data_IF_948136891374
#
_entry.id   IF_948136891374
#
_cell.length_a   1.000
_cell.length_b   1.000
_cell.length_c   1.000
_cell.angle_alpha   90.00
_cell.angle_beta   90.00
_cell.angle_gamma   90.00
#
_symmetry.space_group_name_H-M   'P 1'
#
loop_
_entity.id
_entity.type
_entity.pdbx_description
1 polymer ?
#
# COMPACT_ATOMS: atom_id res chain seq x y z
N UNK A 1 34.66 -21.05 -13.85
CA UNK A 1 32.97 -21.67 -13.37
C UNK A 1 32.35 -21.17 -12.82
N UNK A 2 32.44 -19.51 -12.40
CA UNK A 2 31.53 -18.73 -11.47
C UNK A 2 30.89 -17.96 -12.71
N UNK A 3 31.40 -17.69 -13.51
CA UNK A 3 30.59 -17.43 -14.64
C UNK A 3 29.14 -18.49 -15.12
N UNK A 4 29.06 -19.57 -14.21
CA UNK A 4 27.77 -20.80 -15.02
C UNK A 4 26.69 -20.45 -13.52
N UNK A 5 27.27 -19.66 -12.62
CA UNK A 5 26.23 -19.52 -11.65
C UNK A 5 25.24 -18.72 -12.04
N UNK A 6 23.99 -18.99 -12.13
CA UNK A 6 23.06 -18.37 -12.21
C UNK A 6 21.93 -17.62 -10.91
N UNK A 7 22.41 -17.97 -9.83
CA UNK A 7 22.01 -17.63 -8.30
C UNK A 7 22.84 -16.42 -8.08
N UNK A 8 22.00 -16.15 -7.36
CA UNK A 8 22.80 -14.52 -6.59
C UNK A 8 22.33 -14.34 -5.66
N UNK A 9 22.77 -14.35 -4.42
CA UNK A 9 22.55 -14.24 -3.07
C UNK A 9 22.04 -12.81 -2.52
N UNK A 10 20.70 -13.00 -2.06
CA UNK A 10 19.54 -11.89 -1.98
C UNK A 10 19.72 -11.07 -0.98
N UNK A 11 20.49 -10.88 0.25
CA UNK A 11 21.06 -10.66 0.95
C UNK A 11 20.35 -11.27 2.46
N UNK A 12 19.01 -12.06 2.50
CA UNK A 12 18.33 -12.50 3.50
C UNK A 12 18.94 -13.96 3.52
N UNK A 13 18.89 -14.01 5.17
CA UNK A 13 19.79 -15.35 5.83
C UNK A 13 18.68 -15.82 7.19
N UNK A 14 18.46 -16.74 7.18
CA UNK A 14 17.84 -17.23 8.58
C UNK A 14 19.20 -18.22 9.17
N UNK A 15 19.26 -17.81 10.26
CA UNK A 15 20.13 -18.37 11.22
C UNK A 15 19.87 -19.09 12.69
N UNK A 16 20.18 -20.23 12.78
CA UNK A 16 19.15 -20.22 13.91
C UNK A 16 19.74 -19.60 15.26
N UNK A 17 18.93 -18.96 16.26
CA UNK A 17 19.34 -18.19 16.92
C UNK A 17 20.09 -18.55 18.37
N UNK A 18 20.02 -19.95 18.73
CA UNK A 18 20.94 -20.34 19.51
C UNK A 18 22.17 -20.72 19.18
N UNK A 19 22.45 -20.42 17.94
CA UNK A 19 23.83 -20.07 17.53
C UNK A 19 24.14 -19.01 17.31
N UNK A 20 23.56 -18.10 16.97
CA UNK A 20 24.03 -16.78 16.02
C UNK A 20 24.85 -15.93 16.42
N UNK A 21 24.67 -15.82 17.96
CA UNK A 21 26.01 -14.50 18.23
C UNK A 21 27.55 -15.21 18.25
N UNK A 22 27.09 -16.56 18.35
CA UNK A 22 28.68 -17.27 18.43
C UNK A 22 29.20 -17.57 16.80
N UNK A 23 27.98 -17.20 16.20
CA UNK A 23 28.53 -17.73 14.53
C UNK A 23 29.17 -16.09 14.24
N UNK A 24 28.40 -15.00 14.67
CA UNK A 24 28.67 -13.79 13.90
C UNK A 24 29.84 -13.06 14.66
N UNK A 25 30.90 -13.87 15.88
CA UNK A 25 31.49 -13.42 16.59
C UNK A 25 32.74 -13.86 15.69
N UNK A 26 32.67 -15.17 15.13
CA UNK A 26 33.73 -15.78 14.25
C UNK A 26 33.87 -15.22 12.95
N UNK A 27 32.88 -14.05 12.78
CA UNK A 27 32.99 -13.06 11.39
C UNK A 27 34.91 -12.53 11.32
N UNK A 28 35.36 -12.42 10.53
CA UNK A 28 36.64 -11.96 10.71
C UNK A 28 36.55 -11.09 8.88
N UNK A 29 37.05 -9.94 9.21
CA UNK A 29 37.87 -8.57 8.17
C UNK A 29 38.89 -9.40 7.40
N UNK A 30 39.50 -10.09 7.24
CA UNK A 30 40.24 -10.74 6.91
C UNK A 30 40.37 -10.74 5.22
N UNK A 31 39.40 -9.78 4.68
CA UNK A 31 39.63 -10.14 3.01
C UNK A 31 40.61 -8.55 2.72
N UNK A 32 39.96 -8.46 1.07
CA UNK A 32 41.06 -7.32 0.28
C UNK A 32 39.82 -5.85 0.56
N UNK A 33 39.05 -6.06 1.35
CA UNK A 33 38.09 -4.71 1.73
C UNK A 33 38.31 -4.51 3.43
N UNK A 34 39.01 -5.15 4.03
CA UNK A 34 38.23 -5.16 5.40
C UNK A 34 37.40 -5.34 6.03
N UNK A 35 36.42 -5.96 5.03
CA UNK A 35 34.81 -5.46 5.60
C UNK A 35 34.32 -6.94 6.18
N UNK A 36 33.42 -6.88 6.90
CA UNK A 36 32.44 -8.17 7.73
C UNK A 36 32.04 -8.58 6.88
N UNK A 37 31.96 -9.42 6.17
CA UNK A 37 30.95 -10.33 5.04
C UNK A 37 29.72 -11.33 6.10
N UNK A 38 28.81 -11.02 6.28
CA UNK A 38 27.05 -11.90 6.92
C UNK A 38 27.53 -13.10 6.26
N UNK A 39 27.88 -12.96 4.54
CA UNK A 39 28.04 -14.54 4.09
C UNK A 39 28.61 -15.76 4.63
N UNK A 40 29.82 -14.97 5.18
CA UNK A 40 31.11 -15.92 5.41
C UNK A 40 30.46 -17.51 6.85
N UNK A 41 29.20 -16.87 7.45
CA UNK A 41 28.79 -17.51 8.46
C UNK A 41 28.20 -19.31 7.81
N UNK A 42 27.99 -19.18 6.14
CA UNK A 42 27.94 -20.18 5.35
C UNK A 42 29.22 -21.13 5.47
N UNK A 43 30.23 -20.60 5.25
CA UNK A 43 31.08 -21.35 5.33
C UNK A 43 31.90 -21.36 6.55
N UNK A 44 31.74 -20.88 7.70
CA UNK A 44 31.67 -21.14 9.50
C UNK A 44 30.98 -22.53 9.59
N UNK A 45 30.07 -22.44 9.14
CA UNK A 45 28.79 -23.23 9.92
C UNK A 45 29.18 -24.65 9.27
N UNK A 46 29.50 -25.11 7.77
CA UNK A 46 29.85 -25.73 7.16
C UNK A 46 31.28 -26.78 7.48
N UNK A 47 32.22 -26.02 8.17
CA UNK A 47 33.43 -26.43 8.42
C UNK A 47 33.07 -26.97 9.65
N UNK A 48 32.47 -26.12 10.75
CA UNK A 48 31.84 -26.93 12.27
C UNK A 48 30.81 -28.40 12.00
N UNK A 49 30.89 -28.83 10.20
CA UNK A 49 30.19 -29.79 10.41
C UNK A 49 28.65 -29.55 10.19
N UNK A 50 28.30 -28.18 9.68
CA UNK A 50 26.56 -28.02 10.35
C UNK A 50 26.34 -28.19 8.83
N UNK A 51 24.88 -27.74 8.57
CA UNK A 51 24.39 -27.39 6.98
C UNK A 51 23.58 -26.05 7.11
N UNK A 52 23.79 -25.86 5.60
CA UNK A 52 23.33 -24.67 4.95
C UNK A 52 22.63 -25.27 3.61
N UNK A 53 21.72 -24.26 3.71
CA UNK A 53 20.52 -24.76 2.77
C UNK A 53 20.35 -23.57 1.82
N UNK A 54 19.75 -23.50 0.64
CA UNK A 54 19.26 -22.43 -0.36
C UNK A 54 18.08 -22.54 -0.27
N UNK A 55 17.35 -21.64 -0.46
CA UNK A 55 15.98 -21.29 -1.33
C UNK A 55 15.64 -20.29 -2.12
N UNK A 56 15.06 -20.83 -3.36
CA UNK A 56 14.98 -19.86 -4.25
C UNK A 56 13.72 -19.11 -4.32
N UNK A 57 13.91 -17.55 -4.39
CA UNK A 57 12.72 -16.87 -4.43
C UNK A 57 12.71 -16.27 -5.76
N UNK A 58 11.42 -15.53 -5.93
CA UNK A 58 11.42 -14.45 -7.52
C UNK A 58 12.23 -13.53 -7.16
N UNK A 59 13.19 -12.79 -8.20
CA UNK A 59 13.84 -11.61 -7.80
C UNK A 59 13.43 -10.59 -7.83
N UNK A 60 11.71 -9.96 -8.72
CA UNK A 60 11.03 -8.78 -7.48
C UNK A 60 10.79 -9.17 -6.10
N UNK A 61 10.34 -9.97 -5.38
CA UNK A 61 10.38 -10.53 -4.23
C UNK A 61 11.55 -10.02 -2.88
N UNK A 62 12.90 -9.81 -3.57
CA UNK A 62 14.39 -10.57 -2.83
C UNK A 62 14.80 -9.30 -3.13
N UNK A 63 14.71 -8.40 -4.12
CA UNK A 63 15.10 -6.83 -4.39
C UNK A 63 15.63 -5.79 -3.62
N UNK A 64 16.75 -5.48 -3.49
CA UNK A 64 17.31 -4.40 -2.35
C UNK A 64 17.00 -3.04 -3.07
N UNK A 65 17.43 -1.80 -2.39
CA UNK A 65 17.59 -0.46 -3.15
C UNK A 65 18.71 0.15 -2.27
N UNK A 66 19.75 0.98 -3.36
CA UNK A 66 20.72 1.59 -2.53
C UNK A 66 20.66 2.85 -2.85
N UNK A 67 19.97 3.60 -3.54
CA UNK A 67 19.47 5.06 -3.70
C UNK A 67 17.77 5.02 -4.08
N UNK A 68 17.51 6.44 -4.04
CA UNK A 68 15.69 6.59 -3.98
C UNK A 68 15.35 6.55 -5.69
N UNK A 69 16.46 6.39 -6.53
CA UNK A 69 16.06 5.76 -7.68
C UNK A 69 15.41 4.20 -7.95
N UNK A 70 16.15 3.48 -7.36
CA UNK A 70 16.70 2.03 -6.79
C UNK A 70 14.88 1.67 -6.35
N UNK A 71 14.80 2.80 -4.95
CA UNK A 71 13.62 2.26 -4.37
C UNK A 71 12.61 2.92 -4.92
N UNK A 72 12.37 4.15 -5.94
CA UNK A 72 11.42 4.12 -6.99
C UNK A 72 10.93 3.26 -7.91
N UNK A 73 11.76 2.24 -8.39
CA UNK A 73 11.53 1.22 -9.43
C UNK A 73 11.01 0.15 -8.63
N UNK A 74 11.22 -0.29 -7.02
CA UNK A 74 11.19 -1.35 -5.90
C UNK A 74 9.37 -0.81 -5.85
N UNK A 75 8.78 0.26 -5.42
CA UNK A 75 7.84 0.96 -5.60
C UNK A 75 6.81 0.78 -6.73
N UNK A 76 7.20 0.60 -7.71
CA UNK A 76 6.55 1.08 -9.42
C UNK A 76 6.28 -1.13 -9.14
N UNK A 77 7.20 -1.45 -9.33
CA UNK A 77 7.26 -2.94 -8.75
C UNK A 77 6.20 -3.83 -7.90
N UNK A 78 5.83 -3.13 -6.74
CA UNK A 78 5.00 -3.18 -5.41
C UNK A 78 3.53 -3.00 -6.20
N UNK A 79 3.07 -2.07 -6.59
CA UNK A 79 2.28 -0.91 -7.32
C UNK A 79 1.56 -2.28 -8.55
N UNK A 80 2.41 -1.88 -9.41
CA UNK A 80 2.07 -3.10 -10.44
C UNK A 80 1.24 -4.43 -9.81
N UNK A 81 2.15 -5.43 -8.99
CA UNK A 81 1.31 -6.56 -8.27
C UNK A 81 0.20 -6.16 -7.32
N UNK A 82 0.28 -5.26 -7.01
CA UNK A 82 -0.63 -4.79 -5.81
C UNK A 82 -2.04 -4.76 -7.02
N UNK A 83 -2.00 -4.18 -7.68
CA UNK A 83 -3.24 -3.51 -8.93
C UNK A 83 -3.86 -5.16 -9.79
N UNK A 84 -2.55 -5.73 -10.03
CA UNK A 84 -3.20 -6.98 -10.75
C UNK A 84 -4.00 -7.70 -9.70
N UNK A 85 -3.49 -8.38 -8.54
CA UNK A 85 -3.99 -8.95 -7.21
C UNK A 85 -5.60 -7.95 -7.06
N UNK A 86 -5.53 -7.42 -7.05
CA UNK A 86 -7.06 -6.37 -6.88
C UNK A 86 -8.00 -6.59 -8.28
N UNK A 87 -7.33 -6.25 -9.07
CA UNK A 87 -8.14 -6.67 -10.65
C UNK A 87 -8.24 -7.77 -10.53
N UNK A 88 -7.51 -9.43 -10.42
CA UNK A 88 -8.21 -10.75 -10.31
C UNK A 88 -8.58 -10.77 -9.14
N UNK A 89 -9.21 -10.12 -8.44
CA UNK A 89 -10.14 -10.46 -7.39
C UNK A 89 -11.26 -9.61 -7.62
N UNK A 90 -11.94 -9.20 -8.93
CA UNK A 90 -12.58 -8.34 -8.94
C UNK A 90 -13.04 -6.96 -9.24
N UNK A 91 -12.08 -5.72 -9.15
CA UNK A 91 -11.48 -4.65 -8.57
C UNK A 91 -11.63 -4.40 -10.51
N UNK A 92 -12.51 -2.96 -10.72
CA UNK A 92 -12.38 -2.77 -11.98
C UNK A 92 -11.26 -1.38 -11.78
N UNK A 93 -10.20 -1.29 -12.60
CA UNK A 93 -9.43 -0.15 -12.61
C UNK A 93 -9.55 0.19 -14.41
N UNK A 94 -9.88 1.69 -14.67
CA UNK A 94 -10.07 2.12 -16.43
C UNK A 94 -8.38 2.36 -16.71
N UNK A 95 -7.72 2.53 -15.42
CA UNK A 95 -5.92 3.06 -16.51
C UNK A 95 -5.14 2.81 -14.87
N UNK A 96 -4.78 1.62 -14.57
CA UNK A 96 -4.71 0.79 -13.43
C UNK A 96 -3.01 1.72 -13.59
N UNK A 97 -2.34 1.99 -14.14
CA UNK A 97 -1.26 2.61 -13.89
C UNK A 97 -0.51 4.25 -13.26
N UNK A 98 -2.04 4.63 -12.98
CA UNK A 98 -2.52 5.88 -12.39
C UNK A 98 -3.19 6.03 -10.99
N UNK A 99 -2.99 4.66 -10.74
CA UNK A 99 -4.11 4.22 -9.40
C UNK A 99 -2.63 4.06 -8.27
N UNK A 100 -2.58 4.95 -7.22
CA UNK A 100 -1.60 4.84 -6.36
C UNK A 100 -2.17 3.92 -4.97
N UNK A 101 -1.72 2.75 -4.40
CA UNK A 101 -2.32 2.28 -3.67
C UNK A 101 -1.34 2.15 -1.98
N UNK A 102 -1.95 2.40 -1.05
CA UNK A 102 -0.99 2.15 0.49
C UNK A 102 -1.11 0.20 0.57
N UNK A 103 0.31 0.18 1.24
CA UNK A 103 0.19 -1.54 1.45
C UNK A 103 -1.22 -1.64 2.69
N UNK A 104 -1.72 -0.66 3.30
CA UNK A 104 -2.55 -1.54 4.14
C UNK A 104 -4.00 -1.04 3.58
N UNK A 105 -3.91 -0.87 1.92
CA UNK A 105 -5.13 -0.48 1.60
C UNK A 105 -6.31 -2.17 1.25
N UNK A 106 -7.67 -1.42 1.39
CA UNK A 106 -8.45 -2.73 1.24
C UNK A 106 -9.52 -2.59 0.06
N UNK A 107 -9.90 -3.01 -0.85
CA UNK A 107 -10.74 -2.92 -1.92
C UNK A 107 -11.81 -4.19 -2.03
N UNK A 108 -13.20 -3.74 -2.10
CA UNK A 108 -13.93 -5.18 -2.38
C UNK A 108 -13.99 -5.45 -3.83
N UNK A 109 -14.60 -6.42 -3.56
CA UNK A 109 -15.16 -6.37 -5.22
C UNK A 109 -16.32 -5.72 -6.17
N UNK A 110 -16.65 -5.58 -7.30
CA UNK A 110 -17.03 -5.04 -8.04
C UNK A 110 -16.47 -3.40 -7.53
N UNK A 111 -16.07 -2.88 -7.24
CA UNK A 111 -15.27 -1.53 -7.22
C UNK A 111 -14.89 -1.19 -8.26
N UNK A 112 -15.27 0.38 -8.92
CA UNK A 112 -14.93 0.71 -10.21
C UNK A 112 -13.79 1.88 -9.71
N UNK A 113 -12.87 2.13 -10.24
CA UNK A 113 -11.37 2.88 -9.54
C UNK A 113 -11.17 4.03 -10.89
N UNK A 114 -11.36 4.82 -11.36
CA UNK A 114 -11.53 6.09 -12.11
C UNK A 114 -9.65 6.21 -12.75
N UNK A 115 -9.26 6.84 -13.37
CA UNK A 115 -7.72 7.41 -13.79
C UNK A 115 -7.15 8.23 -12.51
N UNK A 116 -6.08 8.54 -11.83
CA UNK A 116 -5.24 9.40 -10.96
C UNK A 116 -6.25 9.54 -9.99
N UNK A 117 -6.47 8.14 -8.90
CA UNK A 117 -6.66 8.40 -8.06
C UNK A 117 -5.26 7.84 -6.74
N UNK A 118 -5.56 8.04 -5.56
CA UNK A 118 -4.44 7.81 -5.05
C UNK A 118 -4.84 7.20 -3.29
N UNK A 119 -4.63 6.08 -2.82
CA UNK A 119 -5.19 5.84 -1.49
C UNK A 119 -3.97 5.71 -0.62
N UNK A 120 -4.36 6.50 0.50
CA UNK A 120 -3.33 6.90 1.56
C UNK A 120 -3.56 6.39 2.50
N UNK A 121 -2.71 5.58 3.50
CA UNK A 121 -2.73 4.58 4.32
C UNK A 121 -4.29 4.90 5.68
N UNK A 122 -4.59 3.27 5.91
CA UNK A 122 -5.76 3.05 6.88
C UNK A 122 -6.81 3.44 5.78
N UNK A 123 -6.84 3.13 4.25
CA UNK A 123 -8.14 2.82 3.49
C UNK A 123 -8.84 1.47 3.66
N UNK A 124 -10.15 1.53 3.45
CA UNK A 124 -11.14 0.74 3.35
C UNK A 124 -12.46 0.76 2.40
N UNK A 125 -12.57 0.29 1.35
CA UNK A 125 -13.73 0.39 0.18
C UNK A 125 -14.24 -1.00 -0.07
N UNK A 126 -15.22 -0.69 0.70
CA UNK A 126 -16.57 -1.61 -0.14
C UNK A 126 -17.04 -1.69 -0.96
N UNK A 127 -17.62 -3.39 -1.88
CA UNK A 127 -18.31 -3.64 -2.81
C UNK A 127 -18.94 -2.85 -3.87
N UNK A 128 -19.02 -2.61 -4.91
CA UNK A 128 -19.97 -2.33 -5.91
C UNK A 128 -19.53 -0.47 -5.45
N UNK A 129 -18.99 0.11 -4.68
CA UNK A 129 -18.25 1.60 -4.45
C UNK A 129 -17.69 2.46 -6.19
N UNK A 130 -18.05 3.38 -6.18
CA UNK A 130 -17.17 3.97 -7.78
C UNK A 130 -16.26 5.08 -6.62
N UNK A 131 -15.10 5.19 -7.54
CA UNK A 131 -13.95 6.10 -7.20
C UNK A 131 -13.60 6.64 -8.02
N UNK A 132 -14.12 8.07 -8.54
CA UNK A 132 -14.07 9.10 -9.63
C UNK A 132 -12.47 9.45 -9.71
N UNK A 133 -12.16 10.25 -10.98
CA UNK A 133 -10.67 10.37 -11.13
C UNK A 133 -10.50 11.67 -9.97
N UNK A 134 -8.94 11.48 -10.12
CA UNK A 134 -8.39 12.60 -9.28
C UNK A 134 -8.60 12.50 -7.51
N UNK A 135 -9.41 11.59 -6.95
CA UNK A 135 -9.56 11.84 -5.57
C UNK A 135 -8.47 11.02 -4.88
N UNK A 136 -8.61 11.75 -3.38
CA UNK A 136 -7.20 11.50 -2.68
C UNK A 136 -7.57 11.44 -1.36
N UNK A 137 -8.19 9.91 -1.19
CA UNK A 137 -8.46 9.43 -0.05
C UNK A 137 -7.46 8.45 1.19
N UNK A 138 -7.79 9.04 2.32
CA UNK A 138 -6.73 8.93 3.09
C UNK A 138 -7.52 8.73 4.62
N UNK A 139 -6.96 7.68 5.68
CA UNK A 139 -7.48 7.00 6.99
C UNK A 139 -9.26 7.16 6.81
N UNK A 140 -10.26 6.44 5.33
CA UNK A 140 -11.29 6.55 5.66
C UNK A 140 -11.90 4.83 5.32
N UNK A 141 -13.37 5.29 5.72
CA UNK A 141 -14.20 3.98 4.85
C UNK A 141 -15.15 4.47 4.27
N UNK A 142 -15.21 3.88 2.71
CA UNK A 142 -16.39 3.82 1.97
C UNK A 142 -16.98 2.78 1.87
N UNK A 143 -18.50 2.37 2.29
CA UNK A 143 -19.42 1.91 2.60
C UNK A 143 -19.96 1.00 1.04
N UNK A 144 -20.60 0.29 0.90
CA UNK A 144 -21.15 -0.31 -0.33
C UNK A 144 -21.63 0.50 -0.60
N UNK A 145 -21.62 0.37 -2.66
CA UNK A 145 -22.36 1.27 -3.70
C UNK A 145 -22.04 2.71 -3.54
N UNK A 146 -21.24 3.31 -2.53
CA UNK A 146 -20.82 5.17 -2.23
C UNK A 146 -20.19 5.23 -3.21
N UNK A 147 -20.23 5.95 -3.80
CA UNK A 147 -19.67 7.36 -4.65
C UNK A 147 -18.59 8.41 -4.18
N UNK A 148 -17.22 8.45 -4.74
CA UNK A 148 -16.40 9.21 -4.45
C UNK A 148 -15.97 10.01 -5.62
N UNK A 149 -15.88 11.76 -5.72
CA UNK A 149 -14.92 12.28 -6.63
C UNK A 149 -15.96 12.63 -7.17
N UNK A 150 -15.57 13.14 -9.02
CA UNK A 150 -14.13 13.14 -9.01
C UNK A 150 -13.40 14.76 -8.44
N UNK A 151 -12.24 14.68 -8.06
CA UNK A 151 -11.75 15.89 -7.59
C UNK A 151 -12.16 16.08 -5.81
N UNK A 152 -12.13 14.74 -5.39
CA UNK A 152 -13.07 15.19 -3.98
C UNK A 152 -11.49 14.19 -2.40
N UNK A 153 -11.60 15.03 -1.65
CA UNK A 153 -10.36 14.56 -0.82
C UNK A 153 -10.83 13.86 0.33
N UNK A 154 -11.01 12.56 1.12
CA UNK A 154 -11.20 12.52 2.42
C UNK A 154 -10.05 12.08 3.19
N UNK A 155 -10.13 12.86 4.88
CA UNK A 155 -9.37 12.77 5.03
C UNK A 155 -9.62 11.42 6.05
N UNK A 156 -8.28 11.29 7.22
CA UNK A 156 -8.36 10.63 8.62
C UNK A 156 -10.08 10.92 9.13
N UNK A 157 -10.49 9.60 9.59
CA UNK A 157 -11.74 9.40 10.34
C UNK A 157 -13.17 9.91 9.13
N UNK A 158 -12.78 10.12 7.71
CA UNK A 158 -14.06 10.44 7.16
C UNK A 158 -14.85 8.66 6.85
N UNK A 159 -16.16 8.58 6.79
CA UNK A 159 -16.75 7.67 7.06
C UNK A 159 -18.09 7.67 6.17
N UNK A 160 -18.21 6.93 4.91
CA UNK A 160 -19.21 7.02 3.79
C UNK A 160 -20.05 5.77 4.53
N UNK A 161 -21.17 6.01 4.71
CA UNK A 161 -22.46 4.91 4.79
C UNK A 161 -22.80 4.26 3.40
N UNK A 162 -23.52 3.37 3.37
CA UNK A 162 -23.97 2.63 1.73
C UNK A 162 -24.41 3.75 1.05
N UNK A 163 -24.11 3.47 -0.05
CA UNK A 163 -24.69 4.27 -0.97
C UNK A 163 -24.43 6.43 -0.96
N UNK A 164 -24.08 6.46 0.42
CA UNK A 164 -23.49 7.85 0.47
C UNK A 164 -22.98 8.78 -0.97
N UNK A 165 -23.13 9.81 -1.55
CA UNK A 165 -22.58 10.42 -2.44
C UNK A 165 -21.92 11.48 -1.86
N UNK A 166 -20.26 11.33 -2.15
CA UNK A 166 -19.27 12.88 -2.42
C UNK A 166 -19.12 13.07 -3.39
N UNK A 167 -19.44 14.28 -3.96
CA UNK A 167 -18.87 14.57 -5.06
C UNK A 167 -17.39 15.48 -5.57
N UNK A 168 -17.49 16.36 -6.09
CA UNK A 168 -16.26 17.29 -6.71
C UNK A 168 -16.32 18.18 -5.98
N UNK A 169 -14.57 18.52 -6.00
CA UNK A 169 -14.35 19.65 -5.14
C UNK A 169 -15.00 19.44 -3.76
N UNK A 170 -14.96 18.56 -2.83
CA UNK A 170 -15.78 17.97 -1.44
C UNK A 170 -14.55 17.49 -0.85
N UNK A 171 -13.92 18.60 0.58
CA UNK A 171 -13.42 17.94 1.52
C UNK A 171 -14.01 17.10 2.69
N UNK A 172 -13.74 16.03 3.03
CA UNK A 172 -14.38 15.44 4.21
C UNK A 172 -13.34 15.07 5.51
N UNK A 173 -13.62 15.52 6.82
CA UNK A 173 -12.79 15.13 7.42
C UNK A 173 -13.37 14.58 8.85
N UNK A 174 -12.91 13.27 9.90
CA UNK A 174 -13.61 13.16 10.53
C UNK A 174 -15.10 13.46 11.06
N UNK A 175 -15.73 12.93 9.72
CA UNK A 175 -17.18 12.80 9.75
C UNK A 175 -18.15 12.00 9.06
N UNK A 176 -18.94 11.68 10.13
CA UNK A 176 -19.82 10.22 9.90
C UNK A 176 -20.95 10.95 8.19
N UNK A 177 -21.19 10.51 6.85
CA UNK A 177 -22.12 10.70 6.04
C UNK A 177 -22.86 9.38 6.23
N UNK A 178 -23.93 9.66 6.34
CA UNK A 178 -24.99 8.76 6.52
C UNK A 178 -25.24 8.17 5.08
N UNK A 179 -26.55 6.89 5.36
CA UNK A 179 -27.11 6.38 3.98
C UNK A 179 -27.46 7.23 3.01
N UNK A 180 -27.33 6.70 1.85
CA UNK A 180 -27.66 7.74 0.71
C UNK A 180 -27.67 9.23 1.07
N UNK A 181 -26.83 9.83 1.87
CA UNK A 181 -26.59 11.54 1.95
C UNK A 181 -25.64 11.57 0.72
N UNK A 182 -25.91 12.70 0.37
CA UNK A 182 -25.37 13.57 -0.94
C UNK A 182 -24.69 14.97 -0.23
N UNK A 183 -23.42 14.88 -0.66
CA UNK A 183 -22.69 15.88 -0.54
C UNK A 183 -21.64 16.38 -1.95
N UNK A 184 -22.80 17.34 -2.69
CA UNK A 184 -21.79 17.08 -3.92
C UNK A 184 -21.35 18.02 -4.69
N UNK A 185 -20.94 19.33 -4.12
CA UNK A 185 -19.93 20.40 -4.97
C UNK A 185 -19.28 21.35 -3.68
N UNK A 186 -18.05 21.28 -4.06
CA UNK A 186 -17.79 22.88 -3.34
C UNK A 186 -18.00 22.66 -1.91
N UNK A 187 -17.48 21.67 -1.02
CA UNK A 187 -17.95 21.45 0.19
C UNK A 187 -17.16 21.17 0.79
N UNK A 188 -17.08 21.44 2.27
CA UNK A 188 -16.25 21.18 3.94
C UNK A 188 -17.05 20.48 4.64
N UNK A 189 -17.06 19.35 4.95
CA UNK A 189 -17.63 18.56 5.97
C UNK A 189 -16.61 18.17 7.34
N UNK A 190 -16.56 18.74 8.05
CA UNK A 190 -15.36 18.14 9.23
C UNK A 190 -16.09 18.49 10.49
N UNK A 191 -15.14 17.40 11.36
CA UNK A 191 -16.32 16.94 12.75
C UNK A 191 -17.20 16.85 12.83
N UNK A 192 -17.91 16.10 11.93
CA UNK A 192 -19.54 16.47 12.00
C UNK A 192 -20.41 14.97 11.36
N UNK A 193 -21.54 15.13 11.48
CA UNK A 193 -22.82 13.94 11.23
C UNK A 193 -23.92 14.69 10.46
N UNK A 194 -23.93 14.09 8.86
CA UNK A 194 -24.60 14.04 8.03
C UNK A 194 -25.28 13.01 7.87
N UNK A 195 -26.59 12.62 8.45
CA UNK A 195 -28.03 11.95 8.67
C UNK A 195 -28.09 11.44 7.36
N UNK A 196 -28.95 10.08 7.30
CA UNK A 196 -29.42 9.52 6.15
C UNK A 196 -30.23 10.18 5.00
N UNK A 197 -29.79 10.05 3.84
CA UNK A 197 -30.45 10.81 2.82
C UNK A 197 -30.52 12.47 2.96
N UNK A 198 -29.73 12.77 3.71
CA UNK A 198 -29.84 14.26 3.53
C UNK A 198 -29.11 14.77 2.35
N UNK A 199 -29.52 16.20 2.14
CA UNK A 199 -28.63 16.81 0.81
C UNK A 199 -27.78 17.97 1.31
N UNK A 200 -26.76 18.13 0.97
CA UNK A 200 -25.70 19.21 1.72
C UNK A 200 -25.72 20.11 0.25
N UNK A 201 -26.30 21.48 0.28
CA UNK A 201 -26.04 22.24 -1.04
C UNK A 201 -24.85 22.63 -0.86
N UNK A 202 -24.42 23.20 -1.62
CA UNK A 202 -22.93 23.52 -2.43
C UNK A 202 -22.77 25.02 -1.70
N UNK A 203 -21.17 25.20 -1.46
CA UNK A 203 -20.25 25.90 -0.85
C UNK A 203 -20.57 25.68 0.96
N UNK A 204 -20.75 24.71 1.07
CA UNK A 204 -21.41 24.60 2.58
C UNK A 204 -20.09 24.31 3.16
N UNK A 205 -19.78 25.00 4.45
CA UNK A 205 -18.65 24.78 5.24
C UNK A 205 -19.29 24.44 6.76
N UNK A 206 -18.73 23.53 7.30
CA UNK A 206 -18.73 23.35 8.56
C UNK A 206 -17.48 24.00 9.44
N UNK A 207 -17.92 24.69 10.41
CA UNK A 207 -17.09 25.26 10.67
C UNK A 207 -16.30 24.97 12.40
N UNK A 208 -15.30 24.10 12.04
CA UNK A 208 -14.66 23.33 13.06
C UNK A 208 -13.25 23.76 13.26
N UNK A 209 -13.01 23.80 14.77
CA UNK A 209 -11.32 24.18 15.32
C UNK A 209 -10.49 23.22 15.62
#
# INVERSE_FOLDING_TARGET
EERKVTFCNSGLLAINGARALDLLEKITNNNAKGEYYLTDIIEIVRGEGGKAATVEAPADMVAGCNNRAELAELEAIWQRRRRHELMVSGVSMIAPETVFLSFDTEIGQDVTIEPNVIFGPGVAIEGGAVIHAFSHIEGARVAAGASVGPFARLRPGANLQANAKVGNFVEIKKAEIGEGAKVSHLTYIGDATVGANTNIGAGTVTCNY
#
